data_IF_363427104217
#
_entry.id   IF_363427104217
#
_cell.length_a   1.000
_cell.length_b   1.000
_cell.length_c   1.000
_cell.angle_alpha   90.00
_cell.angle_beta   90.00
_cell.angle_gamma   90.00
#
_symmetry.space_group_name_H-M   'P 1'
#
loop_
_entity.id
_entity.type
_entity.pdbx_description
1 polymer ?
#
# COMPACT_ATOMS: atom_id res chain seq x y z
N UNK A 1 14.69 7.62 4.21
CA UNK A 1 13.31 6.94 4.44
C UNK A 1 12.44 7.83 5.53
N UNK A 2 11.49 8.14 5.47
CA UNK A 2 10.67 8.60 6.27
C UNK A 2 10.16 7.26 7.46
N UNK A 3 10.41 7.92 8.78
CA UNK A 3 10.26 6.92 9.54
C UNK A 3 8.75 5.95 9.44
N UNK A 4 7.80 6.52 9.50
CA UNK A 4 7.30 5.68 8.92
C UNK A 4 6.83 4.72 7.60
N UNK A 5 7.71 4.99 6.61
CA UNK A 5 7.27 3.70 5.76
C UNK A 5 8.22 2.53 6.47
N UNK A 6 9.12 2.61 7.23
CA UNK A 6 9.70 2.11 7.98
C UNK A 6 8.70 0.81 8.52
N UNK A 7 7.91 1.66 9.50
CA UNK A 7 6.49 0.81 9.85
C UNK A 7 5.57 0.02 9.06
N UNK A 8 5.08 0.91 8.13
CA UNK A 8 4.00 0.54 7.07
C UNK A 8 5.16 -0.92 6.28
N UNK A 9 6.44 -0.67 5.76
CA UNK A 9 6.64 -2.46 5.68
C UNK A 9 6.98 -3.12 6.30
N UNK A 10 7.02 -2.95 7.91
CA UNK A 10 6.99 -3.95 8.85
C UNK A 10 5.36 -4.68 8.94
N UNK A 11 4.49 -3.96 8.98
CA UNK A 11 3.14 -4.56 9.10
C UNK A 11 2.54 -5.55 8.20
N UNK A 12 3.16 -4.56 6.77
CA UNK A 12 3.00 -5.58 5.53
C UNK A 12 3.95 -6.79 5.31
N UNK A 13 5.21 -6.56 5.43
CA UNK A 13 5.85 -8.14 5.68
C UNK A 13 4.90 -9.08 7.05
N UNK A 14 5.05 -8.87 7.86
CA UNK A 14 3.98 -9.49 8.78
C UNK A 14 2.68 -9.93 8.32
N UNK A 15 1.57 -9.10 7.90
CA UNK A 15 0.35 -9.62 7.87
C UNK A 15 -0.07 -9.81 6.29
N UNK A 16 0.60 -9.41 5.14
CA UNK A 16 0.44 -9.19 3.98
C UNK A 16 1.15 -10.08 3.31
N UNK A 17 2.38 -10.64 3.75
CA UNK A 17 3.47 -11.10 2.41
C UNK A 17 3.16 -13.15 2.52
N UNK A 18 2.75 -13.39 2.08
CA UNK A 18 3.01 -14.95 1.99
C UNK A 18 4.45 -15.38 0.57
N UNK A 19 5.00 -16.33 0.84
CA UNK A 19 5.76 -16.88 0.27
C UNK A 19 5.61 -18.69 0.09
N UNK A 20 5.76 -18.85 -1.31
CA UNK A 20 4.71 -20.48 -1.34
C UNK A 20 4.85 -20.56 -3.06
N UNK A 21 4.14 -21.46 -3.48
CA UNK A 21 3.50 -21.65 -4.35
C UNK A 21 2.14 -21.31 -4.59
N UNK A 22 1.44 -20.15 -5.49
CA UNK A 22 0.41 -19.53 -6.07
C UNK A 22 0.13 -19.63 -7.15
N UNK A 23 -1.42 -19.34 -7.12
CA UNK A 23 -1.87 -19.08 -8.93
C UNK A 23 -3.11 -17.59 -8.55
N UNK A 24 -2.07 -16.71 -8.89
CA UNK A 24 -2.59 -15.54 -9.09
C UNK A 24 -3.96 -15.91 -9.68
N UNK A 25 -4.99 -14.44 -10.17
CA UNK A 25 -6.18 -14.07 -10.62
C UNK A 25 -5.49 -14.20 -12.20
N UNK A 26 -4.56 -13.97 -12.89
CA UNK A 26 -4.19 -13.83 -14.05
C UNK A 26 -3.91 -15.66 -14.66
N UNK A 27 -3.98 -16.30 -13.80
CA UNK A 27 -3.80 -18.01 -13.82
C UNK A 27 -2.41 -18.26 -14.19
N UNK A 28 -1.50 -17.00 -13.97
CA UNK A 28 -0.01 -16.95 -13.75
C UNK A 28 0.17 -18.12 -11.91
N UNK A 29 1.26 -18.50 -12.23
CA UNK A 29 2.46 -18.86 -10.79
C UNK A 29 3.38 -18.08 -10.60
N UNK A 30 2.86 -18.13 -9.15
CA UNK A 30 4.41 -17.31 -8.09
C UNK A 30 4.41 -17.62 -6.77
N UNK A 31 5.68 -17.05 -6.96
CA UNK A 31 6.11 -17.94 -5.57
C UNK A 31 6.30 -16.90 -4.75
N UNK A 32 5.55 -15.51 -4.60
CA UNK A 32 5.07 -14.73 -3.98
C UNK A 32 3.39 -14.23 -3.98
N UNK A 33 2.93 -14.38 -2.70
CA UNK A 33 1.23 -13.80 -2.15
C UNK A 33 1.30 -12.40 -1.68
N UNK A 34 0.72 -11.49 -2.19
CA UNK A 34 0.33 -9.84 -1.20
C UNK A 34 -0.92 -9.54 -0.85
N UNK A 35 -1.80 -10.24 0.01
CA UNK A 35 -3.09 -9.63 0.35
C UNK A 35 -2.92 -8.37 1.12
N UNK A 36 -2.82 -6.94 0.29
CA UNK A 36 -3.42 -5.84 0.93
C UNK A 36 -4.15 -5.57 2.57
N UNK A 37 -5.30 -6.00 1.92
CA UNK A 37 -6.45 -5.94 2.92
C UNK A 37 -6.47 -6.23 3.92
N UNK A 38 -5.51 -7.15 5.13
CA UNK A 38 -5.24 -7.51 6.32
C UNK A 38 -4.54 -6.30 6.67
N UNK A 39 -3.91 -5.63 6.03
CA UNK A 39 -2.75 -4.68 6.79
C UNK A 39 -3.95 -3.06 6.41
N UNK A 40 -4.92 -2.78 5.33
CA UNK A 40 -5.54 -1.59 5.15
C UNK A 40 -6.86 -2.12 6.17
N UNK A 41 -7.43 -3.32 6.57
CA UNK A 41 -8.72 -3.27 7.68
C UNK A 41 -7.67 -3.53 8.92
N UNK A 42 -6.33 -3.06 9.78
CA UNK A 42 -6.04 -3.38 10.66
C UNK A 42 -5.65 -1.66 10.82
N UNK A 43 -5.72 -1.26 11.94
CA UNK A 43 -5.98 0.28 12.98
C UNK A 43 -5.00 0.55 12.46
N UNK A 44 -3.82 0.29 13.09
CA UNK A 44 -2.48 1.04 13.05
C UNK A 44 -2.23 0.59 11.61
N UNK A 45 -2.57 -0.17 10.42
CA UNK A 45 -2.17 -0.48 9.15
C UNK A 45 -2.63 0.62 8.28
N UNK A 46 -3.90 0.90 8.37
CA UNK A 46 -4.84 1.47 7.69
C UNK A 46 -4.16 3.01 8.11
N UNK A 47 -3.65 4.04 8.99
CA UNK A 47 -3.42 4.83 9.79
C UNK A 47 -1.82 5.58 8.63
N UNK A 48 -0.87 4.55 8.92
CA UNK A 48 0.42 4.29 8.12
C UNK A 48 0.11 4.54 6.60
N UNK A 49 -1.11 3.70 5.74
CA UNK A 49 -1.34 3.62 4.54
C UNK A 49 -2.08 5.27 4.47
N UNK A 50 -2.76 5.50 5.26
CA UNK A 50 -3.44 7.03 5.24
C UNK A 50 -2.13 8.10 5.03
N UNK A 51 -1.49 8.13 5.68
CA UNK A 51 -0.72 9.06 6.17
C UNK A 51 0.79 8.90 4.64
N UNK A 52 1.07 7.87 4.86
CA UNK A 52 1.74 7.78 3.54
C UNK A 52 1.28 8.65 2.35
N UNK A 53 0.08 7.52 1.96
CA UNK A 53 -0.93 7.71 0.94
C UNK A 53 -0.70 8.89 0.23
N UNK A 54 -1.62 10.32 1.31
CA UNK A 54 -1.59 11.28 1.01
C UNK A 54 -0.66 12.23 1.07
N UNK A 55 0.73 11.62 1.94
CA UNK A 55 1.87 12.12 0.92
C UNK A 55 2.70 12.12 0.06
N UNK A 56 2.59 11.27 -1.12
CA UNK A 56 2.65 10.90 -2.02
C UNK A 56 1.61 11.75 -3.05
N UNK A 57 0.82 11.51 -2.92
CA UNK A 57 -0.38 12.23 -3.45
C UNK A 57 -0.49 13.88 -3.37
N UNK A 58 -0.05 14.05 -2.52
CA UNK A 58 0.19 15.64 -2.04
C UNK A 58 1.41 15.92 -3.24
N UNK A 59 2.85 15.19 -2.59
CA UNK A 59 3.60 15.60 -3.55
C UNK A 59 3.99 15.80 -4.90
N UNK A 60 3.06 14.61 -5.77
CA UNK A 60 2.91 14.53 -7.16
C UNK A 60 1.66 15.63 -7.45
N UNK A 61 0.96 16.03 -6.58
CA UNK A 61 0.10 17.31 -6.91
C UNK A 61 0.32 18.70 -7.19
N UNK A 62 1.63 18.84 -6.24
CA UNK A 62 2.41 19.69 -6.02
C UNK A 62 3.90 19.76 -7.22
N UNK A 63 4.38 18.99 -7.71
CA UNK A 63 5.17 18.54 -8.77
C UNK A 63 5.01 18.33 -10.08
N UNK A 64 3.97 18.23 -10.43
CA UNK A 64 3.28 18.59 -11.90
C UNK A 64 2.01 19.57 -11.92
N UNK A 65 2.37 20.90 -10.91
CA UNK A 65 1.06 21.40 -10.62
C UNK A 65 -0.37 21.22 -10.79
N UNK A 66 -0.89 19.82 -10.48
CA UNK A 66 -2.29 19.54 -10.72
C UNK A 66 -3.19 19.98 -10.05
N UNK A 67 -4.22 20.68 -10.59
CA UNK A 67 -5.93 21.02 -10.06
C UNK A 67 -6.42 19.68 -9.50
N UNK A 68 -6.88 18.90 -8.15
CA UNK A 68 -7.51 18.25 -8.37
C UNK A 68 -8.71 18.58 -7.38
N UNK A 69 -9.49 18.05 -7.67
CA UNK A 69 -11.08 18.44 -7.00
C UNK A 69 -11.43 17.38 -6.29
N UNK A 70 -11.26 16.32 -6.71
CA UNK A 70 -11.54 15.09 -5.95
C UNK A 70 -10.48 13.91 -5.90
N UNK A 71 -10.60 12.79 -5.50
CA UNK A 71 -10.06 11.60 -4.68
C UNK A 71 -11.00 10.14 -4.98
N UNK A 72 -11.00 9.38 -6.03
CA UNK A 72 -11.27 8.16 -5.81
C UNK A 72 -10.50 7.24 -6.03
N UNK A 73 -10.86 6.02 -5.02
CA UNK A 73 -10.51 4.49 -4.79
C UNK A 73 -11.46 3.80 -6.36
N UNK A 74 -10.20 2.73 -6.59
CA UNK A 74 -11.36 1.93 -7.60
C UNK A 74 -11.17 0.33 -6.28
#
# INVERSE_FOLDING_TARGET
MLPITAALKEILLRKSVRTGEFTLASGKKSDLYIDCRVTALDPVGANLIGDLGWHAVRSKIHSEHLKVDAIGGM
#
